data_IF_962423484336
#
_entry.id   IF_962423484336
#
_cell.length_a   1.000
_cell.length_b   1.000
_cell.length_c   1.000
_cell.angle_alpha   90.00
_cell.angle_beta   90.00
_cell.angle_gamma   90.00
#
_symmetry.space_group_name_H-M   'P 1'
#
loop_
_entity.id
_entity.type
_entity.pdbx_description
1 polymer ?
#
# COMPACT_ATOMS: atom_id res chain seq x y z
N UNK A 1 -27.36 0.82 13.26
CA UNK A 1 -26.60 1.56 12.38
C UNK A 1 -25.10 1.93 12.82
N UNK A 2 -23.84 1.20 12.35
CA UNK A 2 -22.61 0.96 12.68
C UNK A 2 -22.13 1.87 11.82
N UNK A 3 -20.71 2.98 11.92
CA UNK A 3 -20.62 4.16 10.83
C UNK A 3 -18.63 3.58 11.07
N UNK A 4 -18.04 2.82 10.26
CA UNK A 4 -16.80 2.76 9.72
C UNK A 4 -15.82 3.80 8.66
N UNK A 5 -14.99 3.48 9.69
CA UNK A 5 -13.96 4.31 8.89
C UNK A 5 -12.82 3.11 7.95
N UNK A 6 -12.97 3.34 6.68
CA UNK A 6 -12.00 1.91 5.88
C UNK A 6 -10.70 2.31 5.52
N UNK A 7 -9.76 1.36 5.34
CA UNK A 7 -8.49 1.62 5.01
C UNK A 7 -8.45 1.80 3.65
N UNK A 8 -9.57 3.18 3.30
CA UNK A 8 -8.62 3.32 1.58
C UNK A 8 -8.81 5.00 1.90
N UNK A 9 -8.28 5.87 1.16
CA UNK A 9 -8.24 7.39 1.19
C UNK A 9 -9.35 7.30 -0.25
N UNK A 10 -9.63 8.32 -0.67
CA UNK A 10 -10.11 8.83 -1.74
C UNK A 10 -10.97 10.08 -1.85
N UNK A 11 -10.49 11.24 -2.56
CA UNK A 11 -11.40 12.01 -2.72
C UNK A 11 -12.30 12.58 -4.23
N UNK A 12 -11.91 11.51 -4.93
CA UNK A 12 -12.59 11.59 -6.40
C UNK A 12 -13.73 10.58 -6.55
N UNK A 13 -14.81 11.33 -7.18
CA UNK A 13 -16.49 11.10 -7.15
C UNK A 13 -16.27 9.81 -8.33
N UNK A 14 -15.13 9.25 -9.04
CA UNK A 14 -15.64 8.22 -10.25
C UNK A 14 -14.47 7.00 -8.95
N UNK A 15 -13.77 7.12 -7.80
CA UNK A 15 -13.53 6.09 -6.79
C UNK A 15 -14.73 6.09 -6.17
N UNK A 16 -15.30 6.84 -5.62
CA UNK A 16 -16.71 6.80 -4.87
C UNK A 16 -17.46 5.96 -5.99
N UNK A 17 -18.09 6.58 -6.39
CA UNK A 17 -18.87 5.56 -7.79
C UNK A 17 -18.45 4.11 -7.87
N UNK A 18 -17.12 3.73 -8.21
CA UNK A 18 -16.05 2.34 -7.99
C UNK A 18 -16.61 1.62 -6.96
N UNK A 19 -16.57 1.73 -5.92
CA UNK A 19 -16.90 1.91 -4.24
C UNK A 19 -17.79 1.15 -4.02
N UNK A 20 -19.12 2.07 -4.19
CA UNK A 20 -20.36 1.90 -4.48
C UNK A 20 -20.60 0.45 -5.50
N UNK A 21 -20.35 0.26 -6.43
CA UNK A 21 -20.32 -1.01 -7.54
C UNK A 21 -20.04 -2.18 -6.80
N UNK A 22 -18.79 -1.91 -5.99
CA UNK A 22 -17.78 -3.05 -5.44
C UNK A 22 -18.70 -3.54 -3.91
N UNK A 23 -19.43 -2.69 -3.38
CA UNK A 23 -20.07 -3.06 -1.96
C UNK A 23 -21.49 -3.72 -2.38
N UNK A 24 -22.12 -3.20 -3.42
CA UNK A 24 -23.44 -3.77 -4.12
C UNK A 24 -23.20 -5.31 -4.71
N UNK A 25 -22.00 -5.69 -5.53
CA UNK A 25 -21.51 -6.92 -5.17
C UNK A 25 -20.62 -7.82 -4.51
N UNK A 26 -20.24 -6.92 -3.41
CA UNK A 26 -20.37 -8.07 -1.70
C UNK A 26 -21.35 -7.98 -0.98
N UNK A 27 -22.69 -7.25 -1.11
CA UNK A 27 -23.25 -7.84 0.15
C UNK A 27 -24.61 -7.70 -1.23
N UNK A 28 -24.68 -8.63 -2.42
CA UNK A 28 -25.48 -9.30 -3.14
C UNK A 28 -26.52 -9.90 -2.60
N UNK A 29 -26.15 -10.80 -1.47
CA UNK A 29 -26.46 -11.82 -0.72
C UNK A 29 -26.78 -11.41 0.79
N UNK A 30 -26.69 -10.11 1.48
CA UNK A 30 -26.59 -10.17 2.46
C UNK A 30 -27.82 -8.89 2.78
N UNK A 31 -28.59 -9.15 3.64
CA UNK A 31 -29.38 -7.52 4.20
C UNK A 31 -29.10 -6.78 5.19
N UNK A 32 -28.50 -6.09 4.08
CA UNK A 32 -27.64 -4.87 5.12
C UNK A 32 -27.72 -3.75 3.66
N UNK A 33 -28.15 -2.62 4.69
CA UNK A 33 -28.29 -1.40 3.72
C UNK A 33 -26.64 -0.61 4.14
N UNK A 34 -25.93 -0.16 3.24
CA UNK A 34 -25.14 0.73 3.24
C UNK A 34 -24.99 1.80 2.52
N UNK A 35 -24.15 2.56 2.96
CA UNK A 35 -24.30 4.54 2.82
C UNK A 35 -23.47 5.00 3.17
N UNK A 36 -22.12 5.25 1.63
CA UNK A 36 -20.91 6.38 2.12
C UNK A 36 -21.37 7.75 2.22
N UNK A 37 -20.40 7.80 3.51
CA UNK A 37 -20.96 9.00 3.86
C UNK A 37 -20.16 10.08 3.46
N UNK A 38 -18.94 9.79 3.11
CA UNK A 38 -17.71 10.95 2.73
C UNK A 38 -16.33 10.18 2.86
N UNK A 39 -15.43 11.32 3.12
CA UNK A 39 -13.94 10.80 3.64
C UNK A 39 -13.75 12.06 5.40
N UNK A 40 -13.66 11.54 6.00
CA UNK A 40 -12.82 12.16 7.57
C UNK A 40 -11.96 13.15 6.79
N UNK A 41 -11.66 13.95 8.03
CA UNK A 41 -10.48 15.06 7.85
C UNK A 41 -9.33 14.88 7.68
N UNK A 42 -8.98 13.48 7.55
CA UNK A 42 -7.48 12.45 7.36
C UNK A 42 -7.68 12.43 5.87
N UNK A 43 -8.82 12.38 5.31
CA UNK A 43 -8.89 12.06 3.64
C UNK A 43 -9.94 10.33 4.13
N UNK A 44 -9.99 9.10 4.84
CA UNK A 44 -10.34 8.07 5.36
C UNK A 44 -12.01 8.30 4.70
N UNK A 45 -12.22 7.06 4.12
CA UNK A 45 -13.57 6.67 3.96
C UNK A 45 -14.17 6.27 4.81
N UNK A 46 -15.66 6.91 5.11
CA UNK A 46 -16.39 6.75 5.83
C UNK A 46 -17.82 6.08 5.50
N UNK A 47 -18.05 4.93 5.76
CA UNK A 47 -19.56 4.13 5.82
C UNK A 47 -20.39 3.99 6.74
N UNK A 48 -21.61 3.46 6.79
CA UNK A 48 -22.47 3.16 7.69
C UNK A 48 -23.09 2.27 7.11
N UNK A 49 -23.27 0.95 7.89
CA UNK A 49 -24.00 -0.27 7.48
C UNK A 49 -24.95 -0.30 8.73
N UNK A 50 -26.19 -1.25 8.54
CA UNK A 50 -27.15 -1.18 9.16
C UNK A 50 -27.75 -2.68 8.22
N UNK A 51 -28.56 -3.79 9.28
CA UNK A 51 -29.44 -4.97 8.41
C UNK A 51 -29.10 -5.97 9.82
N UNK A 52 -29.68 -6.75 8.79
CA UNK A 52 -29.43 -8.11 10.25
C UNK A 52 -28.33 -8.47 10.26
N UNK A 53 -27.50 -8.66 8.19
CA UNK A 53 -26.21 -9.29 8.44
C UNK A 53 -25.16 -8.39 8.71
N UNK A 54 -25.25 -6.97 9.35
CA UNK A 54 -24.22 -6.14 10.15
C UNK A 54 -23.19 -6.50 10.20
N UNK A 55 -23.08 -7.47 11.02
CA UNK A 55 -21.48 -8.22 11.40
C UNK A 55 -20.89 -8.74 10.60
N UNK A 56 -21.64 -9.37 9.49
CA UNK A 56 -21.34 -10.33 8.40
C UNK A 56 -20.46 -9.21 7.42
N UNK A 57 -21.35 -8.34 6.85
CA UNK A 57 -20.67 -6.97 6.47
C UNK A 57 -19.21 -6.33 7.25
N UNK A 58 -19.36 -5.85 8.13
CA UNK A 58 -18.32 -5.66 8.52
C UNK A 58 -17.20 -6.05 8.53
N UNK A 59 -17.59 -7.80 9.00
CA UNK A 59 -15.92 -8.41 8.66
C UNK A 59 -15.68 -8.83 7.28
N UNK A 60 -16.59 -8.63 6.56
CA UNK A 60 -16.12 -8.97 4.96
C UNK A 60 -15.20 -7.29 4.96
N UNK A 61 -15.88 -6.35 5.08
CA UNK A 61 -14.95 -5.11 4.84
C UNK A 61 -13.48 -4.65 5.51
N UNK A 62 -13.74 -5.57 7.00
CA UNK A 62 -12.57 -5.49 7.20
C UNK A 62 -11.42 -6.59 6.59
N UNK A 63 -11.91 -7.72 6.32
CA UNK A 63 -11.37 -8.43 5.44
C UNK A 63 -10.75 -8.21 4.25
N UNK A 64 -11.59 -7.33 3.45
CA UNK A 64 -11.30 -7.13 1.79
C UNK A 64 -10.96 -5.58 2.01
N UNK A 65 -10.58 -4.65 2.55
CA UNK A 65 -10.63 -3.14 2.18
C UNK A 65 -9.53 -3.27 4.05
N UNK A 66 -9.93 -3.27 4.92
CA UNK A 66 -9.08 -3.08 6.32
C UNK A 66 -9.97 -1.85 6.95
N UNK A 67 -10.01 -1.71 8.40
CA UNK A 67 -10.71 -0.93 8.45
C UNK A 67 -9.40 0.18 9.35
N UNK A 68 -9.60 1.63 9.83
CA UNK A 68 -8.68 2.26 10.39
C UNK A 68 -9.09 2.26 12.05
N UNK A 69 -8.09 1.85 12.73
CA UNK A 69 -7.71 2.17 14.35
C UNK A 69 -8.66 3.23 15.14
N UNK A 70 -8.65 4.63 14.26
CA UNK A 70 -9.38 5.39 14.91
C UNK A 70 -8.16 6.18 15.72
N UNK A 71 -8.28 5.88 16.75
CA UNK A 71 -7.32 6.24 17.98
C UNK A 71 -6.56 5.37 18.40
N UNK A 72 -5.67 5.95 18.74
CA UNK A 72 -4.00 5.39 19.51
C UNK A 72 -4.62 4.23 20.40
N UNK A 73 -5.42 4.74 21.49
CA UNK A 73 -5.77 3.67 22.51
C UNK A 73 -6.71 2.28 21.84
N UNK A 74 -6.75 2.23 20.10
CA UNK A 74 -7.20 0.84 20.05
C UNK A 74 -6.04 0.01 19.33
N UNK A 75 -4.73 0.63 19.28
CA UNK A 75 -3.39 0.04 18.74
C UNK A 75 -3.07 -0.89 20.10
N UNK A 76 -2.13 -2.04 19.95
CA UNK A 76 -1.78 -2.68 20.65
C UNK A 76 -0.18 -2.97 20.37
N UNK A 77 0.99 -2.72 21.05
CA UNK A 77 2.41 -3.05 20.44
C UNK A 77 2.51 -4.41 20.47
N UNK A 78 3.67 -4.79 19.05
CA UNK A 78 3.65 -6.18 18.42
C UNK A 78 2.10 -5.80 17.18
N UNK A 79 1.23 -4.76 16.96
CA UNK A 79 0.03 -5.62 16.39
C UNK A 79 0.68 -6.08 15.07
N UNK A 80 0.23 -6.21 13.88
CA UNK A 80 0.36 -6.39 12.58
C UNK A 80 -1.05 -5.25 11.82
N UNK A 81 -0.38 -4.25 11.27
CA UNK A 81 -1.38 -3.87 10.92
C UNK A 81 -0.82 -3.00 8.82
N UNK A 82 -1.76 -2.74 8.20
CA UNK A 82 -1.40 -2.05 6.76
C UNK A 82 -1.30 -0.66 7.27
N UNK A 83 -0.33 -0.20 6.69
CA UNK A 83 0.17 1.40 6.68
C UNK A 83 -0.09 1.66 5.22
N UNK A 84 -0.14 3.48 5.08
CA UNK A 84 -0.28 4.05 3.77
C UNK A 84 1.28 5.03 4.28
N UNK A 85 2.35 4.85 3.32
CA UNK A 85 3.51 5.37 3.10
C UNK A 85 2.37 6.93 3.03
N UNK A 86 3.18 7.96 4.11
CA UNK A 86 2.21 9.06 3.68
C UNK A 86 3.35 10.16 3.47
N UNK A 87 4.47 10.29 3.31
CA UNK A 87 5.97 10.84 3.49
C UNK A 87 7.18 10.43 3.52
N UNK A 88 7.86 10.31 2.31
CA UNK A 88 9.41 10.12 3.04
C UNK A 88 9.78 11.59 3.19
N UNK A 89 10.82 11.30 4.05
CA UNK A 89 11.99 12.47 4.84
C UNK A 89 12.96 12.34 4.24
N UNK A 90 13.23 13.38 3.56
CA UNK A 90 14.81 12.71 3.00
C UNK A 90 16.06 12.44 4.51
N UNK A 91 16.55 11.80 3.77
CA UNK A 91 17.81 10.88 4.96
C UNK A 91 17.23 10.55 6.66
N UNK A 92 15.87 10.55 7.02
CA UNK A 92 15.33 10.32 8.32
C UNK A 92 14.80 9.00 8.19
N UNK A 93 13.42 9.56 7.75
CA UNK A 93 12.28 8.66 8.52
C UNK A 93 11.16 8.42 6.93
N UNK A 94 10.68 7.48 7.23
CA UNK A 94 9.30 7.26 6.37
C UNK A 94 8.39 7.34 7.29
N UNK A 95 7.25 8.10 7.14
CA UNK A 95 5.72 8.44 8.05
C UNK A 95 5.02 7.27 7.56
N UNK A 96 4.25 6.63 8.17
CA UNK A 96 3.31 5.73 7.77
C UNK A 96 1.86 5.96 8.23
N UNK A 97 1.02 6.30 7.35
CA UNK A 97 -0.76 6.74 7.93
C UNK A 97 -1.44 5.19 8.63
N UNK A 98 -1.24 5.14 9.59
CA UNK A 98 -2.22 3.73 9.90
C UNK A 98 -3.79 3.61 10.21
N UNK A 99 -4.15 5.12 9.82
CA UNK A 99 -5.92 5.30 10.16
C UNK A 99 -5.94 6.08 11.32
N UNK A 100 -5.21 6.63 12.30
CA UNK A 100 -5.23 7.25 13.67
C UNK A 100 -5.52 8.53 13.26
N UNK A 101 -6.50 8.90 13.33
CA UNK A 101 -6.69 10.66 13.33
C UNK A 101 -7.28 11.19 14.70
N UNK A 102 -8.09 10.38 15.55
CA UNK A 102 -8.35 10.72 16.97
C UNK A 102 -7.58 10.61 18.69
N UNK A 103 -7.28 11.91 19.14
CA UNK A 103 -8.00 13.00 18.90
C UNK A 103 -7.12 14.17 18.02
N UNK A 104 -5.83 13.61 17.16
CA UNK A 104 -5.26 14.02 16.44
C UNK A 104 -4.48 12.88 14.90
N UNK A 105 -4.06 13.22 14.17
CA UNK A 105 -3.65 12.32 13.04
C UNK A 105 -2.43 12.39 13.88
N UNK A 106 -2.12 11.05 13.75
CA UNK A 106 -0.74 10.52 14.00
C UNK A 106 -0.12 9.21 13.26
N UNK A 107 0.79 9.72 13.05
CA UNK A 107 1.42 8.67 12.14
C UNK A 107 2.69 7.92 12.30
N UNK A 108 3.06 6.82 11.98
CA UNK A 108 3.67 5.46 12.94
C UNK A 108 5.06 6.00 11.96
N UNK A 109 5.77 5.65 12.35
CA UNK A 109 7.53 6.02 11.87
C UNK A 109 8.27 5.07 11.87
N UNK A 110 9.37 4.65 10.59
CA UNK A 110 10.27 3.68 10.08
C UNK A 110 11.38 4.65 10.36
N UNK A 111 12.56 4.53 10.74
CA UNK A 111 13.61 5.28 10.75
C UNK A 111 14.58 4.34 9.55
N UNK A 112 15.32 5.30 9.42
CA UNK A 112 16.08 5.35 8.00
C UNK A 112 17.39 3.73 8.37
N UNK A 113 17.77 3.61 9.77
CA UNK A 113 18.47 2.75 10.17
C UNK A 113 17.58 1.19 10.23
N UNK A 114 16.27 1.95 10.32
CA UNK A 114 15.65 0.58 10.28
C UNK A 114 15.54 -0.03 9.07
N UNK A 115 15.05 0.82 8.31
CA UNK A 115 14.85 -0.15 6.64
C UNK A 115 16.75 -0.37 6.01
N UNK A 116 17.77 0.43 6.44
CA UNK A 116 18.49 -0.07 6.17
C UNK A 116 19.28 -1.58 6.54
N UNK A 117 18.59 -2.18 7.99
CA UNK A 117 18.66 -3.12 8.72
C UNK A 117 18.07 -3.92 7.77
N UNK A 118 16.55 -3.73 7.41
CA UNK A 118 15.74 -5.13 6.92
C UNK A 118 15.69 -5.16 5.09
N UNK A 119 16.44 -3.98 4.90
CA UNK A 119 15.82 -3.92 3.25
C UNK A 119 17.59 -4.06 2.59
N UNK A 120 18.32 -3.34 2.96
CA UNK A 120 19.79 -3.87 2.59
C UNK A 120 20.96 -4.05 3.22
N UNK A 121 20.94 -4.93 4.47
CA UNK A 121 21.66 -5.06 5.27
C UNK A 121 22.59 -4.71 6.01
N UNK A 122 22.23 -3.60 6.73
CA UNK A 122 22.34 -2.27 7.11
C UNK A 122 23.76 -1.71 6.55
N UNK A 123 23.56 -1.73 5.21
CA UNK A 123 24.48 -0.80 4.31
C UNK A 123 24.03 0.55 4.53
N UNK A 124 25.22 1.91 4.65
CA UNK A 124 24.66 2.92 5.04
C UNK A 124 24.03 3.96 3.42
N UNK A 125 22.94 3.65 3.04
CA UNK A 125 22.16 4.12 2.15
C UNK A 125 21.58 5.24 2.00
N UNK A 126 21.53 6.17 1.30
CA UNK A 126 20.11 6.95 1.33
C UNK A 126 18.69 6.75 1.38
N UNK A 127 18.43 7.64 2.37
CA UNK A 127 16.76 6.94 2.35
C UNK A 127 15.97 7.15 0.95
N UNK A 128 16.54 8.16 -0.17
CA UNK A 128 16.29 7.87 -1.47
C UNK A 128 16.28 6.52 -2.00
N UNK A 129 17.91 6.41 -1.96
CA UNK A 129 18.10 5.27 -2.84
C UNK A 129 17.25 4.11 -2.44
N UNK A 130 17.07 3.65 -1.27
CA UNK A 130 16.50 2.41 -0.48
C UNK A 130 14.72 2.52 -1.21
N UNK A 131 14.24 3.80 -1.36
CA UNK A 131 13.29 3.75 -1.64
C UNK A 131 12.81 3.65 -3.41
N UNK A 132 13.88 4.13 -3.95
CA UNK A 132 14.12 3.97 -5.68
C UNK A 132 14.44 2.50 -5.55
N UNK A 133 15.19 1.74 -4.73
CA UNK A 133 15.48 0.44 -5.39
C UNK A 133 14.01 -0.49 -5.16
N UNK A 134 13.58 -0.44 -3.76
CA UNK A 134 12.02 -1.12 -3.19
C UNK A 134 10.54 -0.32 -3.57
N UNK A 135 10.82 0.73 -4.21
CA UNK A 135 9.58 0.91 -4.80
C UNK A 135 8.62 1.57 -3.92
N UNK A 136 9.05 2.43 -2.69
CA UNK A 136 8.86 2.61 -1.61
C UNK A 136 8.23 4.26 -2.15
N UNK A 137 7.09 4.77 -1.96
CA UNK A 137 6.41 5.91 -2.51
C UNK A 137 4.95 6.40 -1.71
N UNK A 138 4.60 7.42 -1.58
CA UNK A 138 3.72 7.92 -0.67
C UNK A 138 2.40 7.31 -1.79
N UNK A 139 1.80 6.78 -0.96
CA UNK A 139 0.01 6.02 -1.45
C UNK A 139 0.56 4.76 -1.32
N UNK A 140 1.78 4.62 -1.33
CA UNK A 140 2.11 2.97 -1.29
C UNK A 140 1.21 2.05 -0.25
N UNK A 141 0.37 0.96 -0.22
CA UNK A 141 0.40 0.51 1.26
C UNK A 141 1.56 -0.76 1.67
N UNK A 142 1.94 -0.77 2.68
CA UNK A 142 2.68 -1.57 3.26
C UNK A 142 2.02 -2.06 4.66
N UNK A 143 2.65 -3.09 5.32
CA UNK A 143 2.51 -4.27 5.97
C UNK A 143 3.63 -3.99 6.96
N UNK A 144 3.65 -3.16 8.30
CA UNK A 144 4.50 -2.85 9.33
C UNK A 144 4.00 -3.62 10.24
N UNK A 145 4.69 -3.74 11.39
CA UNK A 145 4.46 -4.10 12.75
C UNK A 145 4.92 -2.65 14.02
N UNK A 146 3.83 -2.51 14.76
CA UNK A 146 4.35 -1.33 15.79
C UNK A 146 5.49 -2.02 17.22
N UNK A 147 6.04 -0.95 17.11
CA UNK A 147 7.51 -1.58 17.92
C UNK A 147 7.25 -1.19 19.00
N UNK A 148 6.70 0.48 19.15
CA UNK A 148 6.58 1.15 20.43
C UNK A 148 5.52 2.34 19.47
N UNK A 149 4.67 2.30 20.91
CA UNK A 149 3.52 3.43 21.30
C UNK A 149 3.48 4.18 22.74
N UNK A 150 3.38 5.84 22.11
CA UNK A 150 3.76 6.62 23.78
C UNK A 150 2.28 7.49 23.30
N UNK A 151 1.14 6.86 24.04
CA UNK A 151 0.30 8.34 24.10
C UNK A 151 0.46 9.44 24.24
N UNK A 152 1.34 9.69 25.26
CA UNK A 152 1.70 11.35 25.50
C UNK A 152 2.63 12.02 24.84
N UNK A 153 3.28 11.47 24.12
CA UNK A 153 4.42 12.15 23.19
C UNK A 153 3.83 12.00 21.68
N UNK A 154 2.37 11.13 21.19
CA UNK A 154 1.88 11.02 20.02
C UNK A 154 2.84 10.69 18.99
N UNK A 155 3.69 9.19 19.94
CA UNK A 155 4.52 9.04 18.50
C UNK A 155 4.64 7.25 18.90
N UNK A 156 4.61 6.89 18.00
CA UNK A 156 4.28 5.54 17.42
C UNK A 156 5.86 5.30 16.34
N UNK A 157 6.19 3.69 16.67
CA UNK A 157 7.32 3.60 16.15
C UNK A 157 7.28 2.22 15.83
N UNK A 158 7.68 1.69 14.62
CA UNK A 158 7.04 0.74 13.80
C UNK A 158 8.12 0.26 12.46
N UNK A 159 8.11 -0.91 12.21
CA UNK A 159 9.08 -1.85 11.30
C UNK A 159 8.43 -2.32 10.12
N UNK A 160 9.09 -2.53 9.21
CA UNK A 160 8.07 -3.41 8.28
C UNK A 160 8.15 -4.92 8.48
N UNK A 161 6.56 -5.34 8.52
CA UNK A 161 6.87 -6.90 9.28
C UNK A 161 7.42 -7.85 8.03
N UNK A 162 6.75 -9.09 8.69
CA UNK A 162 7.85 -10.29 7.67
C UNK A 162 6.86 -10.71 6.81
N UNK A 163 6.05 -10.20 6.82
CA UNK A 163 5.10 -10.26 5.47
C UNK A 163 5.31 -9.56 4.24
N UNK A 164 5.89 -8.04 4.39
CA UNK A 164 6.15 -7.11 3.70
C UNK A 164 7.52 -7.46 3.31
N UNK A 165 8.03 -7.76 3.96
CA UNK A 165 9.60 -8.42 3.91
C UNK A 165 9.86 -9.75 3.00
N UNK A 166 9.18 -10.30 3.00
CA UNK A 166 8.87 -11.44 2.33
C UNK A 166 7.99 -11.31 1.25
N UNK A 167 7.45 -10.60 1.10
CA UNK A 167 6.82 -10.25 -0.44
C UNK A 167 7.84 -9.32 -1.23
N UNK A 168 8.91 -8.64 -0.71
CA UNK A 168 9.75 -7.58 -1.19
C UNK A 168 11.25 -9.13 -1.82
N UNK A 169 11.58 -10.04 -0.79
CA UNK A 169 12.36 -10.93 -1.21
C UNK A 169 11.65 -11.67 -2.24
N UNK A 170 10.43 -11.99 -2.03
CA UNK A 170 9.89 -12.90 -3.44
C UNK A 170 9.68 -12.04 -4.52
N UNK A 171 9.70 -10.68 -4.66
CA UNK A 171 9.73 -10.35 -6.14
C UNK A 171 11.44 -10.04 -6.85
N UNK A 172 12.14 -9.68 -5.62
CA UNK A 172 13.62 -9.74 -5.58
C UNK A 172 13.73 -11.09 -6.49
N UNK A 173 13.86 -11.77 -5.92
CA UNK A 173 14.30 -13.96 -6.55
C UNK A 173 13.17 -13.99 -7.65
N UNK A 174 12.06 -13.45 -8.03
CA UNK A 174 10.98 -13.96 -9.26
C UNK A 174 12.78 -13.36 -10.74
N UNK A 175 12.87 -12.21 -10.64
CA UNK A 175 14.07 -11.36 -11.81
C UNK A 175 12.73 -10.78 -12.71
N UNK A 176 11.56 -11.15 -11.86
CA UNK A 176 10.50 -10.27 -13.13
C UNK A 176 10.10 -8.43 -12.77
N UNK A 177 10.47 -7.83 -13.64
CA UNK A 177 10.53 -6.90 -13.42
C UNK A 177 8.48 -6.27 -12.76
N UNK A 178 8.38 -5.41 -12.03
CA UNK A 178 6.71 -5.04 -11.65
C UNK A 178 6.70 -3.26 -12.05
N UNK A 179 5.60 -3.15 -12.39
CA UNK A 179 5.04 -1.70 -12.09
C UNK A 179 3.91 -2.19 -11.47
N UNK A 180 4.16 -0.60 -10.55
CA UNK A 180 2.92 -0.49 -9.27
C UNK A 180 2.53 0.62 -9.64
N UNK A 181 1.01 0.61 -9.62
CA UNK A 181 0.34 1.15 -9.87
C UNK A 181 -0.76 1.83 -9.11
N UNK A 182 -0.79 3.23 -8.39
CA UNK A 182 -1.49 3.74 -7.60
C UNK A 182 -2.35 4.81 -7.73
N UNK A 183 -3.65 4.84 -7.48
CA UNK A 183 -4.95 5.89 -7.88
C UNK A 183 -5.64 4.53 -8.92
N UNK A 184 -5.73 3.77 -9.05
CA UNK A 184 -6.70 3.35 -10.38
C UNK A 184 -6.98 1.77 -9.17
N UNK A 185 -8.27 1.61 -10.03
CA UNK A 185 -8.84 0.09 -9.85
C UNK A 185 -8.76 -0.57 -10.29
N UNK A 186 -8.67 -2.22 -9.85
CA UNK A 186 -8.16 -3.35 -10.79
C UNK A 186 -8.78 -3.27 -12.01
N UNK A 187 -9.96 -2.82 -12.28
CA UNK A 187 -10.97 -3.06 -13.74
C UNK A 187 -10.34 -1.89 -14.33
N UNK A 188 -9.93 -0.84 -14.14
CA UNK A 188 -9.10 0.35 -14.53
C UNK A 188 -7.87 0.00 -15.35
N UNK A 189 -7.11 -0.85 -14.68
CA UNK A 189 -6.11 -1.23 -14.97
C UNK A 189 -5.81 -2.48 -15.90
N UNK A 190 -7.06 -3.44 -15.65
CA UNK A 190 -7.45 -4.60 -16.53
C UNK A 190 -8.16 -3.86 -17.86
N UNK A 191 -8.65 -2.81 -17.78
CA UNK A 191 -9.30 -2.27 -19.13
C UNK A 191 -7.90 -1.78 -19.87
N UNK A 192 -6.68 -1.38 -19.11
CA UNK A 192 -5.83 -0.21 -19.46
C UNK A 192 -4.91 -1.48 -20.31
N UNK A 193 -4.58 -2.87 -20.06
CA UNK A 193 -3.99 -3.51 -20.58
C UNK A 193 -4.54 -3.94 -21.76
N UNK A 194 -5.89 -4.46 -21.75
CA UNK A 194 -6.21 -4.93 -23.35
C UNK A 194 -6.49 -4.02 -24.01
N UNK A 195 -6.67 -2.25 -23.74
CA UNK A 195 -6.38 -1.68 -25.05
C UNK A 195 -5.27 -0.83 -25.65
N UNK A 196 -4.40 -1.10 -24.59
CA UNK A 196 -2.50 -0.63 -24.98
C UNK A 196 -2.32 -1.91 -25.49
N UNK A 197 -2.99 -3.54 -25.36
CA UNK A 197 -2.29 -4.42 -26.16
C UNK A 197 -0.92 -5.18 -25.64
N UNK A 198 -1.28 -4.41 -24.15
CA UNK A 198 0.19 -5.18 -22.52
C UNK A 198 -0.42 -6.65 -22.69
N UNK A 199 -1.35 -7.35 -22.85
CA UNK A 199 -1.47 -8.51 -22.67
C UNK A 199 -0.32 -9.94 -22.61
N UNK A 200 0.54 -9.29 -23.83
CA UNK A 200 1.76 -10.16 -24.24
C UNK A 200 3.09 -10.15 -23.46
N UNK A 201 2.88 -8.61 -22.47
CA UNK A 201 4.01 -8.30 -21.93
C UNK A 201 3.83 -8.52 -20.16
N UNK A 202 2.50 -8.79 -19.85
CA UNK A 202 2.25 -8.66 -18.58
C UNK A 202 2.05 -10.23 -18.20
N UNK A 203 2.39 -10.41 -16.81
CA UNK A 203 1.82 -12.35 -16.36
C UNK A 203 0.49 -12.11 -15.80
N UNK A 204 0.95 -10.91 -14.53
CA UNK A 204 -0.35 -11.27 -13.43
C UNK A 204 -0.73 -9.63 -13.54
N UNK A 205 -1.50 -9.44 -12.88
CA UNK A 205 -2.48 -8.25 -12.18
C UNK A 205 -2.63 -8.53 -10.95
N UNK A 206 -2.18 -7.98 -9.72
CA UNK A 206 -2.81 -8.32 -8.48
C UNK A 206 -2.80 -6.69 -7.67
N UNK A 207 -3.84 -6.86 -6.88
CA UNK A 207 -3.83 -5.58 -5.77
C UNK A 207 -3.25 -5.44 -4.33
N UNK A 208 -2.79 -4.80 -3.76
CA UNK A 208 -2.24 -4.58 -3.12
C UNK A 208 -3.22 -3.61 -2.08
N UNK A 209 -4.33 -2.97 -2.53
CA UNK A 209 -5.22 -2.21 -2.32
C UNK A 209 -6.31 -1.81 -3.30
N UNK A 210 -7.46 -0.94 -2.87
CA UNK A 210 -8.34 -0.81 -3.82
C UNK A 210 -8.13 0.08 -4.95
N UNK A 211 -6.99 0.44 -4.90
CA UNK A 211 -6.63 1.64 -6.31
C UNK A 211 -5.04 1.42 -5.76
N UNK A 212 -4.37 0.49 -5.66
CA UNK A 212 -2.83 0.04 -5.84
C UNK A 212 -2.79 -1.22 -6.46
N UNK A 213 -2.46 -1.69 -7.35
CA UNK A 213 -2.57 -2.61 -8.20
C UNK A 213 -0.77 -2.79 -8.44
N UNK A 214 -0.32 -4.18 -9.06
CA UNK A 214 0.77 -4.59 -9.80
C UNK A 214 0.47 -4.95 -10.51
N UNK A 215 1.45 -4.66 -11.74
CA UNK A 215 1.51 -5.31 -12.65
C UNK A 215 2.89 -5.95 -13.23
N UNK A 216 2.90 -7.80 -12.59
CA UNK A 216 4.23 -8.52 -12.60
C UNK A 216 4.41 -8.97 -14.16
N UNK A 217 5.37 -7.96 -15.10
CA UNK A 217 5.94 -8.24 -16.30
C UNK A 217 7.07 -9.64 -16.54
N UNK A 218 7.08 -9.99 -17.90
CA UNK A 218 7.29 -11.04 -18.65
C UNK A 218 8.68 -11.04 -18.24
N UNK A 219 9.32 -12.61 -18.17
CA UNK A 219 10.99 -12.16 -18.26
C UNK A 219 11.27 -11.49 -19.67
N UNK A 220 12.03 -10.28 -19.29
CA UNK A 220 12.64 -9.67 -20.46
C UNK A 220 12.12 -8.35 -20.79
N UNK A 221 10.83 -8.14 -20.68
CA UNK A 221 10.24 -7.25 -21.00
C UNK A 221 10.12 -5.74 -19.52
N UNK A 222 10.64 -4.59 -20.44
CA UNK A 222 11.17 -3.74 -19.32
C UNK A 222 9.62 -2.67 -18.88
N UNK A 223 9.46 -3.13 -17.44
CA UNK A 223 8.58 -2.21 -16.90
C UNK A 223 8.70 -1.01 -16.90
N UNK A 224 9.75 -0.09 -17.39
CA UNK A 224 9.74 1.70 -17.79
C UNK A 224 9.06 1.56 -18.60
N UNK A 225 9.25 1.09 -19.70
CA UNK A 225 8.75 0.84 -21.12
C UNK A 225 6.79 0.78 -21.40
N UNK A 226 6.85 0.63 -20.33
CA UNK A 226 5.11 0.09 -20.25
C UNK A 226 4.69 1.58 -19.88
N UNK A 227 5.53 2.77 -18.87
CA UNK A 227 5.11 3.59 -18.35
C UNK A 227 4.16 4.37 -19.23
N UNK A 228 4.91 4.92 -20.65
CA UNK A 228 4.17 5.82 -21.58
C UNK A 228 3.09 5.32 -22.14
N UNK A 229 2.65 4.22 -22.25
CA UNK A 229 1.61 2.94 -23.06
C UNK A 229 0.40 3.51 -21.71
N UNK A 230 0.82 3.11 -20.66
CA UNK A 230 -0.40 3.10 -19.32
C UNK A 230 -0.70 4.42 -19.12
N UNK A 231 0.62 5.31 -18.66
CA UNK A 231 0.47 6.34 -18.16
C UNK A 231 -0.62 7.34 -19.48
N UNK A 232 -0.72 7.32 -20.63
CA UNK A 232 -1.43 7.86 -21.82
C UNK A 232 -3.15 7.46 -21.39
N UNK A 233 -3.03 6.62 -20.35
CA UNK A 233 -4.96 6.31 -20.15
C UNK A 233 -4.60 6.65 -18.59
N UNK A 234 -4.27 6.13 -17.94
CA UNK A 234 -4.32 6.02 -16.79
C UNK A 234 -3.59 7.55 -16.28
N UNK A 235 -3.99 8.52 -16.44
CA UNK A 235 -2.73 9.75 -16.26
C UNK A 235 -3.51 10.29 -15.11
N UNK A 236 -4.09 9.79 -14.27
CA UNK A 236 -3.55 10.75 -12.83
C UNK A 236 -3.47 9.60 -11.72
N UNK A 237 -3.17 8.25 -12.39
CA UNK A 237 -1.96 7.63 -11.49
C UNK A 237 -0.64 7.18 -11.30
N UNK A 238 -0.10 7.39 -10.19
CA UNK A 238 1.13 7.18 -10.30
C UNK A 238 1.82 5.95 -10.26
N UNK A 239 2.70 5.74 -11.43
CA UNK A 239 3.47 4.40 -11.58
C UNK A 239 4.78 4.37 -11.27
N UNK A 240 5.53 3.94 -10.46
CA UNK A 240 6.48 2.95 -10.18
C UNK A 240 7.10 1.71 -10.79
N UNK A 241 8.48 1.94 -10.95
CA UNK A 241 9.08 0.84 -11.59
C UNK A 241 9.76 -0.14 -9.99
N UNK A 242 9.63 -1.23 -10.02
CA UNK A 242 10.21 -2.19 -8.99
C UNK A 242 11.14 -3.11 -10.07
N UNK A 243 12.33 -2.76 -10.37
CA UNK A 243 13.58 -4.05 -10.85
C UNK A 243 14.03 -4.82 -10.06
N UNK A 244 13.85 -6.24 -9.97
CA UNK A 244 15.08 -6.94 -9.27
C UNK A 244 16.58 -7.13 -9.67
N UNK A 245 16.72 -6.62 -10.47
CA UNK A 245 18.03 -6.29 -11.87
C UNK A 245 18.87 -5.26 -10.61
N UNK A 246 18.62 -4.30 -10.33
CA UNK A 246 18.88 -2.55 -9.97
C UNK A 246 19.15 -3.75 -8.46
N UNK A 247 18.64 -4.42 -7.77
CA UNK A 247 18.62 -4.62 -6.33
C UNK A 247 19.58 -5.72 -6.22
N UNK A 248 19.95 -6.83 -7.52
CA UNK A 248 20.99 -7.34 -7.65
C UNK A 248 21.98 -6.75 -7.55
N UNK A 249 22.20 -6.15 -8.61
CA UNK A 249 23.39 -5.14 -8.98
C UNK A 249 23.79 -4.70 -7.76
N UNK A 250 22.94 -3.93 -7.27
CA UNK A 250 23.33 -3.19 -5.59
C UNK A 250 24.01 -3.78 -4.97
N UNK A 251 23.61 -5.10 -4.66
CA UNK A 251 24.57 -5.97 -3.58
C UNK A 251 25.57 -6.27 -4.14
N UNK A 252 25.57 -6.77 -5.88
CA UNK A 252 26.89 -7.08 -6.26
C UNK A 252 28.59 -6.19 -6.40
N UNK A 253 28.24 -5.16 -6.37
CA UNK A 253 28.69 -3.91 -6.73
C UNK A 253 29.19 -3.25 -5.57
N UNK A 254 28.60 -3.80 -4.38
CA UNK A 254 29.57 -3.47 -3.23
C UNK A 254 30.36 -4.70 -2.61
N UNK A 255 31.85 -4.42 -3.00
CA UNK A 255 32.33 -5.44 -2.27
C UNK A 255 32.01 -5.42 -0.45
N UNK A 256 31.96 -7.18 0.20
CA UNK A 256 31.68 -7.31 1.67
C UNK A 256 33.02 -6.55 1.98
N UNK A 257 33.08 -5.51 2.86
CA UNK A 257 34.30 -5.52 3.64
C UNK A 257 34.20 -6.54 4.65
N UNK A 258 34.91 -7.69 4.33
CA UNK A 258 35.48 -8.83 5.35
C UNK A 258 36.06 -8.56 6.43
N UNK A 259 34.96 -8.32 7.56
CA UNK A 259 35.49 -8.40 8.75
C UNK A 259 37.06 -9.17 9.18
N UNK A 260 37.72 -9.28 9.07
CA UNK A 260 39.41 -9.47 10.16
C UNK A 260 38.51 -9.21 10.79
#
# INVERSE_FOLDING_TARGET
>A
MTILTLFTKTNKKKQITQIKQKFRSYFENLDVEENILGVNTAGWLQVSIEGEDEKIAINYLAEKIGLCPIAMSNLNKNSKLIGRISKIHENKKVLIDIGVFQPKITLATISIEKLQEQLVEGKKNSLKEIASLFGLTEGLPVNINLLNINDEQNYIKAELSESQLSLFNFWKKSFLERLIIIGSSYNEVKKTISLTRLGKDVIKLESLGLFEQVLTCKLGTDAAGLIPRVGKILRTAKLIVFNPKKIHLFFEDQPQLLSQ
#
